data_IF_947092391167
#
_entry.id   IF_947092391167
#
_cell.length_a   1.000
_cell.length_b   1.000
_cell.length_c   1.000
_cell.angle_alpha   90.00
_cell.angle_beta   90.00
_cell.angle_gamma   90.00
#
_symmetry.space_group_name_H-M   'P 1'
#
loop_
_entity.id
_entity.type
_entity.pdbx_description
1 polymer ?
#
# COMPACT_ATOMS: atom_id res chain seq x y z
N UNK A 1 22.01 44.04 41.20
CA UNK A 1 20.59 43.50 40.57
C UNK A 1 21.39 42.63 39.49
N UNK A 2 21.89 41.21 39.68
CA UNK A 2 22.49 40.45 38.88
C UNK A 2 21.74 39.65 37.80
N UNK A 3 21.87 40.03 36.41
CA UNK A 3 21.14 39.35 35.69
C UNK A 3 21.42 37.64 35.45
N UNK A 4 21.17 36.64 35.51
CA UNK A 4 21.14 35.36 35.44
C UNK A 4 21.31 34.89 34.13
N UNK A 5 22.05 34.54 33.61
CA UNK A 5 22.38 33.59 32.30
C UNK A 5 21.51 32.52 31.90
N UNK A 6 20.39 32.61 30.65
CA UNK A 6 19.55 31.85 30.22
C UNK A 6 20.30 30.54 30.25
N UNK A 7 19.70 29.57 29.95
CA UNK A 7 19.99 28.23 29.85
C UNK A 7 20.61 27.74 28.66
N UNK A 8 21.81 27.49 28.11
CA UNK A 8 21.64 26.88 27.06
C UNK A 8 21.08 25.92 26.24
N UNK A 9 20.84 26.09 25.30
CA UNK A 9 20.13 25.16 24.35
C UNK A 9 20.57 23.79 24.11
N UNK A 10 19.73 23.49 23.99
CA UNK A 10 20.13 21.72 24.00
C UNK A 10 20.05 21.50 22.30
N UNK A 11 21.01 20.93 21.97
CA UNK A 11 21.69 20.62 20.78
C UNK A 11 20.61 19.42 20.34
N UNK A 12 20.31 19.55 18.74
CA UNK A 12 20.02 18.97 18.27
C UNK A 12 20.32 17.33 18.04
N UNK A 13 19.58 16.02 18.08
CA UNK A 13 20.66 15.04 18.26
C UNK A 13 21.16 14.41 16.64
N UNK A 14 22.31 13.82 16.13
CA UNK A 14 22.26 14.21 15.00
C UNK A 14 21.82 13.52 14.17
N UNK A 15 21.70 13.73 12.98
CA UNK A 15 20.59 13.25 11.95
C UNK A 15 20.94 11.77 11.39
N UNK A 16 20.44 10.76 12.38
CA UNK A 16 20.91 9.26 12.22
C UNK A 16 20.11 8.22 12.41
N UNK A 17 19.19 8.30 13.54
CA UNK A 17 18.44 7.71 14.32
C UNK A 17 17.03 7.78 14.68
N UNK A 18 16.10 8.65 14.34
CA UNK A 18 14.98 9.34 14.51
C UNK A 18 14.12 7.32 13.75
N UNK A 19 13.57 7.29 14.67
CA UNK A 19 12.45 6.02 14.54
C UNK A 19 11.84 6.16 13.34
N UNK A 20 11.50 5.59 12.70
CA UNK A 20 10.86 5.91 11.57
C UNK A 20 9.25 6.26 11.46
N UNK A 21 8.51 7.01 11.09
CA UNK A 21 7.47 7.77 11.21
C UNK A 21 6.10 6.97 10.93
N UNK A 22 5.70 6.15 12.39
CA UNK A 22 4.59 5.26 11.93
C UNK A 22 3.14 6.17 11.47
N UNK A 23 2.46 5.43 10.18
CA UNK A 23 1.41 6.41 9.28
C UNK A 23 0.28 6.04 9.75
N UNK A 24 0.43 4.11 9.74
CA UNK A 24 -0.67 3.64 10.17
C UNK A 24 -0.58 2.80 10.66
N UNK A 25 -1.27 2.65 12.43
CA UNK A 25 -1.50 1.90 13.08
C UNK A 25 -2.59 0.45 13.58
N UNK A 26 -2.24 -0.49 13.83
CA UNK A 26 -4.08 -0.78 14.31
C UNK A 26 -3.24 -1.68 15.37
N UNK A 27 -4.22 -1.60 16.53
CA UNK A 27 -3.91 -2.35 17.88
C UNK A 27 -4.80 -3.33 18.19
N UNK A 28 -4.83 -4.27 18.99
CA UNK A 28 -5.66 -5.37 19.03
C UNK A 28 -6.93 -5.62 17.77
N UNK A 29 -6.59 -5.50 16.82
CA UNK A 29 -7.77 -6.12 15.70
C UNK A 29 -7.75 -7.02 15.56
N UNK A 30 -9.34 -7.03 15.70
CA UNK A 30 -9.88 -8.30 15.69
C UNK A 30 -11.46 -8.44 14.97
N UNK A 31 -11.04 -9.66 14.09
CA UNK A 31 -12.42 -9.90 13.23
C UNK A 31 -12.72 -11.28 13.29
N UNK A 32 -13.84 -11.32 13.80
CA UNK A 32 -15.07 -12.32 13.95
C UNK A 32 -16.09 -12.65 12.98
N UNK A 33 -16.75 -13.55 12.27
CA UNK A 33 -17.56 -14.53 11.47
C UNK A 33 -18.09 -15.33 12.21
N UNK A 34 -19.25 -14.86 13.20
CA UNK A 34 -20.09 -15.98 13.82
C UNK A 34 -18.88 -16.21 14.88
N UNK A 35 -18.72 -17.90 14.88
CA UNK A 35 -18.07 -18.14 15.88
C UNK A 35 -16.30 -18.27 15.37
N UNK A 36 -16.19 -18.32 13.74
CA UNK A 36 -14.64 -18.11 13.34
C UNK A 36 -14.08 -16.74 13.67
N UNK A 37 -13.25 -16.64 13.92
CA UNK A 37 -11.78 -15.53 14.33
C UNK A 37 -11.26 -15.68 13.10
N UNK A 38 -10.71 -14.67 12.29
CA UNK A 38 -10.58 -14.73 11.14
C UNK A 38 -9.09 -13.95 11.42
N UNK A 39 -9.34 -12.82 11.99
CA UNK A 39 -8.21 -12.01 12.77
C UNK A 39 -8.22 -11.60 14.17
N UNK A 40 -7.12 -12.00 15.19
CA UNK A 40 -7.19 -11.96 16.32
C UNK A 40 -6.22 -11.08 16.85
N UNK A 41 -6.44 -10.06 17.70
CA UNK A 41 -5.42 -9.20 18.36
C UNK A 41 -4.52 -8.86 17.89
N UNK A 42 -4.38 -8.45 16.25
CA UNK A 42 -3.20 -7.70 15.57
C UNK A 42 -2.71 -6.65 15.83
N UNK A 43 -1.51 -5.94 16.11
CA UNK A 43 -1.19 -5.09 16.41
C UNK A 43 0.05 -5.27 15.00
N UNK A 44 0.29 -3.65 14.38
CA UNK A 44 0.28 -3.63 12.93
C UNK A 44 0.85 -2.38 12.97
N UNK A 45 2.60 -1.62 12.70
CA UNK A 45 2.36 -0.34 12.27
C UNK A 45 2.74 -0.75 10.96
N UNK A 46 2.67 0.18 10.11
CA UNK A 46 3.42 0.88 8.98
C UNK A 46 3.83 2.19 8.81
N UNK A 47 5.01 1.71 8.44
CA UNK A 47 5.82 3.26 8.57
C UNK A 47 6.15 3.93 7.24
N UNK A 48 6.17 5.12 7.67
CA UNK A 48 6.61 6.35 6.10
C UNK A 48 7.94 5.89 5.90
N UNK A 49 7.97 6.26 4.33
CA UNK A 49 9.01 6.03 3.47
C UNK A 49 9.84 4.13 3.26
N UNK A 50 8.65 3.50 4.12
CA UNK A 50 9.12 2.14 3.79
C UNK A 50 8.18 1.26 3.39
N UNK A 51 9.03 0.04 2.96
CA UNK A 51 7.93 -1.00 2.27
C UNK A 51 7.89 -2.18 3.46
N UNK A 52 6.32 -2.28 3.91
CA UNK A 52 5.89 -3.24 4.83
C UNK A 52 5.31 -4.53 4.02
N UNK A 53 5.85 -6.13 4.03
CA UNK A 53 5.38 -7.19 3.95
C UNK A 53 4.29 -7.74 4.85
N UNK A 54 2.83 -8.38 4.62
CA UNK A 54 2.53 -8.74 4.89
C UNK A 54 2.13 -10.50 4.25
N UNK A 55 2.22 -11.27 5.28
CA UNK A 55 2.88 -12.68 4.40
C UNK A 55 2.68 -13.43 4.97
N UNK A 56 2.35 -15.01 4.69
CA UNK A 56 1.83 -16.31 5.51
C UNK A 56 1.10 -16.95 4.48
N UNK A 57 0.46 -18.07 5.08
CA UNK A 57 -0.07 -19.11 4.35
C UNK A 57 -1.63 -18.89 3.56
N UNK A 58 -2.22 -19.52 2.57
CA UNK A 58 -3.30 -19.28 2.53
C UNK A 58 -4.50 -19.30 3.93
N UNK A 59 -5.63 -18.49 3.67
CA UNK A 59 -6.06 -18.57 5.15
C UNK A 59 -5.63 -17.77 6.24
N UNK A 60 -4.20 -16.97 6.03
CA UNK A 60 -3.71 -16.73 7.59
C UNK A 60 -4.51 -15.36 7.94
N UNK A 61 -5.16 -14.70 6.94
CA UNK A 61 -5.56 -13.23 7.41
C UNK A 61 -5.91 -12.41 6.66
N UNK A 62 -4.58 -12.37 6.02
CA UNK A 62 -4.22 -11.53 4.84
C UNK A 62 -5.18 -10.70 4.10
N UNK A 63 -5.98 -10.79 3.76
CA UNK A 63 -7.34 -10.23 2.90
C UNK A 63 -7.78 -9.61 3.73
N UNK A 64 -8.61 -10.00 5.29
CA UNK A 64 -8.91 -9.61 5.99
C UNK A 64 -8.54 -8.73 7.03
N UNK A 65 -6.83 -8.80 7.07
CA UNK A 65 -6.52 -7.37 7.76
C UNK A 65 -6.78 -6.25 6.67
N UNK A 66 -6.21 -6.50 5.33
CA UNK A 66 -6.13 -5.32 4.32
C UNK A 66 -7.86 -4.72 4.36
N UNK A 67 -8.91 -5.62 4.31
CA UNK A 67 -10.12 -5.16 4.21
C UNK A 67 -10.43 -4.58 5.30
N UNK A 68 -10.06 -4.90 6.81
CA UNK A 68 -9.97 -3.94 7.80
C UNK A 68 -9.28 -2.22 8.21
N UNK A 69 -8.26 -2.50 7.31
CA UNK A 69 -7.12 -1.51 7.30
C UNK A 69 -7.97 -0.14 6.62
N UNK A 70 -8.85 -0.79 5.12
CA UNK A 70 -9.44 -0.06 4.42
C UNK A 70 -10.71 0.42 4.29
N UNK A 71 -11.51 -0.18 5.14
CA UNK A 71 -13.13 -0.43 6.03
C UNK A 71 -13.73 -0.88 5.18
N UNK A 72 -13.60 -1.86 4.37
CA UNK A 72 -14.42 -2.61 3.55
C UNK A 72 -14.70 -3.51 4.27
N UNK A 73 -14.19 -3.90 5.65
CA UNK A 73 -14.89 -4.83 6.77
C UNK A 73 -14.72 -3.69 8.20
N UNK A 74 -15.85 -4.14 8.87
CA UNK A 74 -15.45 -3.00 10.16
C UNK A 74 -14.95 -4.34 11.26
N UNK A 75 -14.16 -3.82 11.67
CA UNK A 75 -13.72 -4.88 12.84
C UNK A 75 -14.50 -5.32 13.90
N UNK A 76 -14.35 -5.94 14.87
CA UNK A 76 -15.28 -6.46 15.76
C UNK A 76 -14.60 -6.21 17.18
N UNK A 77 -13.33 -5.95 17.12
CA UNK A 77 -12.57 -5.39 18.46
C UNK A 77 -11.20 -4.21 17.69
N UNK A 78 -10.47 -4.02 19.07
CA UNK A 78 -9.38 -2.86 18.38
C UNK A 78 -9.97 -1.75 17.49
N UNK A 79 -8.83 -0.91 17.37
CA UNK A 79 -8.49 0.12 16.57
C UNK A 79 -7.86 0.53 15.65
N UNK A 80 -8.27 1.30 14.54
CA UNK A 80 -7.35 1.78 13.67
C UNK A 80 -6.81 3.24 13.37
N UNK A 81 -5.28 3.27 13.74
CA UNK A 81 -5.23 5.10 13.81
C UNK A 81 -3.97 5.06 12.00
N UNK A 82 -4.78 6.19 11.77
CA UNK A 82 -4.13 6.93 10.44
C UNK A 82 -3.44 8.23 10.32
N UNK A 83 -2.34 8.68 10.36
CA UNK A 83 -1.87 9.72 10.51
C UNK A 83 -2.19 10.41 11.82
N UNK A 84 -2.38 9.64 13.01
CA UNK A 84 -2.61 10.24 13.86
C UNK A 84 -4.43 10.31 14.62
N UNK A 85 -4.89 10.01 13.56
CA UNK A 85 -6.24 9.82 13.67
C UNK A 85 -6.91 8.55 13.57
N UNK A 86 -7.55 8.47 14.79
CA UNK A 86 -8.52 7.18 14.77
C UNK A 86 -10.00 7.15 13.61
N UNK A 87 -9.84 6.35 12.92
CA UNK A 87 -10.24 5.79 11.48
C UNK A 87 -11.07 4.76 11.96
N UNK A 88 -10.98 4.03 12.93
CA UNK A 88 -11.53 2.85 13.40
C UNK A 88 -13.28 2.39 12.89
N UNK A 89 -14.03 3.60 12.84
CA UNK A 89 -15.41 3.69 12.28
C UNK A 89 -15.79 4.36 11.16
N UNK A 90 -14.78 5.02 10.92
CA UNK A 90 -14.46 5.64 9.31
C UNK A 90 -14.87 5.02 8.06
N UNK A 91 -16.16 5.72 7.16
CA UNK A 91 -16.31 5.44 5.81
C UNK A 91 -15.19 5.05 4.78
N UNK A 92 -15.21 3.72 4.62
CA UNK A 92 -13.63 3.65 3.13
C UNK A 92 -13.86 4.82 2.26
N UNK A 93 -15.07 5.32 1.70
CA UNK A 93 -14.72 6.90 0.97
C UNK A 93 -13.89 7.75 1.48
N UNK A 94 -14.39 8.04 2.79
CA UNK A 94 -13.85 9.09 3.58
C UNK A 94 -12.22 8.29 3.96
N UNK A 95 -11.73 7.30 4.14
CA UNK A 95 -10.26 6.91 4.27
C UNK A 95 -9.38 7.01 3.42
N UNK A 96 -10.16 6.72 2.31
CA UNK A 96 -9.04 6.94 0.98
C UNK A 96 -9.02 8.08 0.60
N UNK A 97 -10.03 9.42 0.87
CA UNK A 97 -10.42 10.96 1.27
C UNK A 97 -8.83 11.36 1.79
N UNK A 98 -8.18 10.73 2.50
CA UNK A 98 -7.26 11.05 3.67
C UNK A 98 -5.97 10.66 2.98
N UNK A 99 -5.88 9.67 2.02
CA UNK A 99 -4.46 9.04 1.59
C UNK A 99 -4.42 7.46 1.60
N UNK A 100 -5.08 6.92 2.20
CA UNK A 100 -5.35 5.69 2.80
C UNK A 100 -5.54 5.00 1.19
N UNK A 101 -4.58 4.54 0.01
CA UNK A 101 -5.39 4.11 -0.79
C UNK A 101 -5.58 2.82 -1.13
N UNK A 102 -5.86 1.56 -1.54
CA UNK A 102 -5.80 0.36 -1.87
C UNK A 102 -5.70 0.06 -3.57
N UNK A 103 -4.66 -0.17 -3.85
CA UNK A 103 -4.87 -1.24 -5.21
C UNK A 103 -5.78 -2.25 -5.29
N UNK A 104 -6.29 -2.78 -6.33
CA UNK A 104 -7.75 -3.50 -6.26
C UNK A 104 -7.15 -4.78 -7.20
N UNK A 105 -7.36 -6.23 -6.95
CA UNK A 105 -6.48 -7.50 -7.59
C UNK A 105 -7.60 -7.49 -8.76
N UNK A 106 -8.79 -7.14 -8.99
CA UNK A 106 -9.78 -6.84 -10.40
C UNK A 106 -8.99 -5.59 -11.30
N UNK A 107 -8.56 -5.92 -12.56
CA UNK A 107 -8.19 -4.52 -13.16
C UNK A 107 -9.00 -3.62 -12.97
N UNK A 108 -9.00 -2.47 -12.70
CA UNK A 108 -9.78 -0.85 -12.27
C UNK A 108 -9.05 -0.39 -13.02
N UNK A 109 -8.77 -0.79 -14.82
CA UNK A 109 -8.78 0.25 -15.48
C UNK A 109 -9.80 0.18 -16.63
N UNK A 110 -10.00 1.42 -17.46
CA UNK A 110 -11.38 1.21 -18.22
C UNK A 110 -10.33 0.92 -19.89
N UNK A 111 -10.85 -0.33 -20.35
CA UNK A 111 -10.29 -1.20 -21.31
C UNK A 111 -10.18 -0.32 -22.44
N UNK A 112 -11.51 0.52 -22.25
CA UNK A 112 -11.70 0.99 -23.95
C UNK A 112 -11.40 2.92 -23.85
N UNK A 113 -10.74 3.22 -22.53
CA UNK A 113 -9.88 4.44 -22.60
C UNK A 113 -8.50 4.46 -22.92
N UNK A 114 -7.55 4.97 -22.99
CA UNK A 114 -5.97 4.99 -23.98
C UNK A 114 -5.40 5.38 -22.34
N UNK A 115 -4.07 5.06 -21.57
CA UNK A 115 -3.29 5.18 -20.89
C UNK A 115 -3.91 6.30 -19.93
N UNK A 116 -3.42 7.41 -21.25
CA UNK A 116 -3.60 8.64 -20.60
C UNK A 116 -4.70 9.06 -20.18
N UNK A 117 -6.05 8.76 -20.66
CA UNK A 117 -7.48 9.10 -20.35
C UNK A 117 -7.58 7.95 -19.02
N UNK A 118 -6.74 6.65 -18.85
CA UNK A 118 -7.11 6.31 -17.58
C UNK A 118 -6.46 6.83 -16.05
N UNK A 119 -5.40 7.73 -16.49
CA UNK A 119 -4.41 8.31 -15.13
C UNK A 119 -5.53 9.70 -15.60
N UNK A 120 -6.07 10.05 -16.48
CA UNK A 120 -6.57 11.52 -16.33
C UNK A 120 -8.19 11.05 -15.54
N UNK A 121 -8.84 10.31 -15.66
CA UNK A 121 -10.12 9.95 -14.71
C UNK A 121 -9.54 9.61 -13.72
N UNK A 122 -9.15 9.05 -13.14
CA UNK A 122 -7.95 8.85 -11.62
C UNK A 122 -7.95 10.62 -10.94
N UNK A 123 -7.17 11.57 -12.05
CA UNK A 123 -6.22 12.90 -11.60
C UNK A 123 -7.79 13.39 -11.29
N UNK A 124 -9.09 12.96 -11.94
CA UNK A 124 -10.49 14.38 -11.55
C UNK A 124 -11.05 14.09 -9.84
N UNK A 125 -10.62 13.34 -9.44
CA UNK A 125 -11.17 13.34 -7.93
C UNK A 125 -10.30 14.29 -6.90
N UNK A 126 -8.96 13.86 -7.07
CA UNK A 126 -8.24 15.33 -6.23
C UNK A 126 -8.46 16.48 -6.85
N UNK A 127 -8.67 16.48 -8.16
CA UNK A 127 -9.12 18.21 -8.61
C UNK A 127 -10.29 18.65 -8.28
N UNK A 128 -11.15 17.78 -7.80
CA UNK A 128 -13.00 18.45 -7.76
C UNK A 128 -13.54 18.44 -8.76
N UNK A 129 -12.96 17.88 -9.84
CA UNK A 129 -13.49 17.62 -11.06
C UNK A 129 -14.38 16.50 -12.00
N UNK A 130 -14.68 15.51 -10.98
CA UNK A 130 -15.27 14.35 -10.73
C UNK A 130 -16.85 14.44 -10.89
N UNK A 131 -17.09 15.30 -10.68
CA UNK A 131 -18.79 15.95 -10.21
C UNK A 131 -19.24 17.09 -10.84
N UNK A 132 -18.04 17.38 -11.80
CA UNK A 132 -17.93 18.90 -12.95
C UNK A 132 -18.26 18.12 -14.35
N UNK A 133 -19.55 17.04 -14.40
CA UNK A 133 -19.60 16.35 -16.31
C UNK A 133 -19.97 17.61 -17.41
N UNK A 134 -20.52 18.66 -16.62
CA UNK A 134 -21.02 19.62 -17.91
C UNK A 134 -19.70 20.19 -18.42
N UNK A 135 -18.53 20.10 -17.76
CA UNK A 135 -17.47 20.71 -18.89
C UNK A 135 -16.67 19.89 -20.04
N UNK A 136 -16.44 20.95 -20.61
CA UNK A 136 -15.94 20.16 -22.12
C UNK A 136 -14.90 19.74 -21.57
N UNK A 137 -14.69 18.16 -22.65
CA UNK A 137 -13.35 17.38 -22.70
C UNK A 137 -12.31 18.31 -22.52
N UNK A 138 -12.15 19.38 -23.18
CA UNK A 138 -10.76 19.97 -22.83
C UNK A 138 -10.51 20.56 -21.97
N UNK A 139 -11.43 20.62 -20.77
CA UNK A 139 -10.84 21.39 -19.47
C UNK A 139 -10.16 20.12 -18.31
N UNK A 140 -10.08 18.82 -19.20
CA UNK A 140 -9.65 17.79 -18.86
C UNK A 140 -7.54 17.81 -18.77
N UNK A 141 -7.76 18.70 -19.90
CA UNK A 141 -5.78 19.76 -20.44
C UNK A 141 -5.28 19.48 -19.87
N UNK A 142 -5.38 20.24 -18.83
CA UNK A 142 -4.82 20.70 -17.55
C UNK A 142 -4.35 19.60 -16.97
N UNK A 143 -4.96 18.68 -16.61
CA UNK A 143 -4.23 17.01 -16.20
C UNK A 143 -3.29 16.34 -16.90
N UNK A 144 -3.42 16.98 -18.02
CA UNK A 144 -2.24 15.76 -18.97
C UNK A 144 -0.54 16.45 -18.35
N UNK A 145 0.01 17.17 -17.92
CA UNK A 145 1.11 17.38 -17.38
C UNK A 145 1.00 16.34 -16.39
N UNK A 146 0.57 16.36 -15.47
CA UNK A 146 0.76 15.20 -14.06
C UNK A 146 0.32 14.02 -14.96
N UNK A 147 -0.54 14.01 -15.10
CA UNK A 147 -0.77 12.22 -16.20
C UNK A 147 0.55 11.84 -17.01
N UNK A 148 1.22 12.50 -17.71
CA UNK A 148 2.02 12.02 -18.40
C UNK A 148 3.62 11.85 -17.41
N UNK A 149 3.61 12.78 -15.98
CA UNK A 149 4.78 12.68 -14.97
C UNK A 149 4.66 10.82 -14.44
N UNK A 150 3.18 10.91 -14.15
CA UNK A 150 2.43 9.64 -13.60
C UNK A 150 2.92 7.96 -14.37
N UNK A 151 2.58 8.86 -15.97
CA UNK A 151 2.94 7.57 -17.29
C UNK A 151 4.34 7.34 -17.30
N UNK A 152 5.21 8.44 -17.21
CA UNK A 152 6.63 8.39 -17.42
C UNK A 152 7.19 7.78 -16.16
N UNK A 153 6.88 7.72 -14.47
CA UNK A 153 7.55 7.00 -13.64
C UNK A 153 6.81 5.58 -13.55
N UNK A 154 6.16 5.16 -14.05
CA UNK A 154 5.58 3.85 -14.34
C UNK A 154 6.26 3.54 -15.29
N UNK A 155 6.93 4.24 -16.37
CA UNK A 155 7.63 3.74 -17.31
C UNK A 155 6.73 3.24 -18.86
N UNK A 156 5.17 3.61 -18.50
CA UNK A 156 4.32 3.89 -19.65
C UNK A 156 4.28 4.62 -20.81
N UNK A 157 5.13 5.27 -21.35
CA UNK A 157 5.00 6.99 -22.02
C UNK A 157 4.79 6.65 -23.34
N UNK A 158 5.41 5.25 -23.89
CA UNK A 158 5.51 4.66 -25.15
C UNK A 158 3.71 4.50 -25.67
N UNK A 159 3.59 3.89 -24.50
CA UNK A 159 2.31 3.31 -24.78
C UNK A 159 0.88 4.33 -24.49
N UNK A 160 1.20 5.37 -24.43
CA UNK A 160 0.27 6.47 -23.52
C UNK A 160 -0.86 6.85 -24.25
N UNK A 161 -0.76 6.62 -25.77
CA UNK A 161 -2.08 6.49 -26.32
C UNK A 161 -2.91 5.36 -26.98
N UNK A 162 -2.07 4.43 -26.50
CA UNK A 162 -2.77 2.91 -26.76
C UNK A 162 -3.74 2.52 -25.56
N UNK A 163 -4.16 1.62 -26.16
CA UNK A 163 -6.15 1.32 -25.55
C UNK A 163 -5.68 0.65 -24.26
N UNK A 164 -5.82 0.74 -23.06
CA UNK A 164 -5.76 0.26 -22.11
C UNK A 164 -5.79 -2.04 -22.13
N UNK A 165 -6.56 -2.20 -22.98
CA UNK A 165 -7.86 -3.44 -23.68
C UNK A 165 -6.36 -4.48 -24.33
N UNK A 166 -5.43 -3.36 -25.19
CA UNK A 166 -4.13 -3.46 -26.05
C UNK A 166 -3.06 -3.98 -25.20
N UNK A 167 -2.60 -3.76 -24.12
CA UNK A 167 -1.40 -3.37 -23.25
C UNK A 167 -1.53 -4.99 -22.61
N UNK A 168 -0.23 -5.81 -22.75
CA UNK A 168 -0.44 -6.73 -22.01
C UNK A 168 -0.42 -6.65 -20.18
N UNK A 169 -0.31 -8.04 -19.51
CA UNK A 169 -1.11 -8.00 -18.20
C UNK A 169 0.06 -7.34 -17.54
N UNK A 170 1.05 -7.46 -17.24
CA UNK A 170 2.36 -6.75 -16.32
C UNK A 170 1.77 -4.78 -16.67
N UNK A 171 1.68 -4.36 -18.14
CA UNK A 171 1.94 -3.50 -18.33
C UNK A 171 0.04 -2.43 -18.18
N UNK A 172 -1.19 -3.64 -17.40
CA UNK A 172 -2.51 -3.14 -16.90
C UNK A 172 -1.93 -3.06 -15.51
N UNK A 173 -1.06 -4.13 -15.24
CA UNK A 173 -0.47 -4.05 -13.73
C UNK A 173 -0.37 -3.12 -13.49
N UNK A 174 0.84 -2.30 -14.14
CA UNK A 174 1.77 -0.99 -14.15
C UNK A 174 0.65 0.01 -14.19
N UNK A 175 -0.40 0.29 -15.00
CA UNK A 175 -1.06 1.33 -15.30
C UNK A 175 -2.45 1.42 -14.07
N UNK A 176 -2.87 0.11 -13.27
CA UNK A 176 -3.06 0.17 -12.38
C UNK A 176 -2.74 1.26 -10.82
N UNK A 177 -0.85 0.98 -11.21
CA UNK A 177 -0.33 1.70 -10.01
C UNK A 177 0.01 2.71 -10.46
N UNK A 178 -0.51 3.04 -11.50
CA UNK A 178 -0.36 4.82 -11.82
C UNK A 178 -1.35 5.77 -11.38
N UNK A 179 -2.65 5.07 -11.49
CA UNK A 179 -3.56 5.15 -11.70
C UNK A 179 -4.21 5.36 -10.35
N UNK A 180 -3.42 4.56 -9.20
CA UNK A 180 -3.76 4.32 -7.62
C UNK A 180 -2.80 5.71 -6.89
N UNK A 181 -1.56 5.78 -7.94
CA UNK A 181 -0.54 6.96 -7.20
C UNK A 181 -1.09 8.61 -8.04
N UNK A 182 -1.78 8.45 -8.91
CA UNK A 182 -2.88 9.96 -9.30
C UNK A 182 -3.83 10.07 -7.91
N UNK A 183 -4.29 9.25 -7.28
CA UNK A 183 -4.89 9.87 -6.00
C UNK A 183 -4.40 10.24 -4.89
N UNK A 184 -3.33 10.53 -5.49
CA UNK A 184 -2.29 11.20 -4.39
C UNK A 184 -1.60 10.34 -2.78
N UNK A 185 -1.39 9.16 -2.72
CA UNK A 185 -1.73 8.11 -1.36
C UNK A 185 -0.45 8.39 -0.62
N UNK A 186 -0.89 8.44 0.94
CA UNK A 186 0.19 8.39 2.25
C UNK A 186 0.58 7.30 2.33
N UNK A 187 -0.40 5.99 1.87
CA UNK A 187 -0.43 4.97 2.06
C UNK A 187 -0.66 4.02 0.71
N UNK A 188 -0.03 2.76 0.47
CA UNK A 188 -0.59 2.66 -0.47
C UNK A 188 -0.42 0.73 -0.24
N UNK A 189 -1.51 0.36 -0.31
CA UNK A 189 -1.76 -1.08 -0.05
C UNK A 189 -2.10 -1.71 -1.85
N UNK A 190 -1.38 -2.49 -1.43
CA UNK A 190 -0.89 -3.65 -2.65
C UNK A 190 -1.15 -4.93 -2.34
N UNK A 191 -2.16 -5.47 -3.11
CA UNK A 191 -2.20 -6.67 -3.00
C UNK A 191 -1.81 -7.60 -4.03
N UNK A 192 -0.99 -8.42 -3.91
CA UNK A 192 -0.24 -9.55 -4.78
C UNK A 192 -0.21 -8.51 -5.79
N UNK A 193 0.77 -7.44 -6.13
CA UNK A 193 1.03 -6.50 -7.36
C UNK A 193 1.69 -7.44 -8.33
N UNK A 194 2.52 -8.43 -7.75
CA UNK A 194 3.12 -9.36 -9.05
C UNK A 194 2.73 -10.12 -9.34
N UNK A 195 1.55 -10.70 -8.59
CA UNK A 195 1.05 -12.18 -9.17
C UNK A 195 0.67 -12.06 -10.55
N UNK A 196 0.85 -13.48 -11.14
CA UNK A 196 0.54 -13.74 -12.80
C UNK A 196 1.91 -12.85 -13.91
N UNK A 197 3.00 -12.30 -13.57
CA UNK A 197 4.09 -11.67 -14.25
C UNK A 197 4.95 -12.40 -14.40
N UNK A 198 5.66 -12.12 -15.13
CA UNK A 198 7.01 -12.49 -16.07
C UNK A 198 7.90 -11.86 -15.44
N UNK A 199 9.23 -12.25 -14.99
CA UNK A 199 10.15 -12.30 -14.59
C UNK A 199 11.02 -10.75 -14.37
N UNK A 200 10.81 -10.13 -15.77
CA UNK A 200 11.19 -8.76 -16.23
C UNK A 200 10.41 -7.79 -15.52
N UNK A 201 8.85 -8.32 -15.87
CA UNK A 201 7.64 -7.09 -15.14
C UNK A 201 7.84 -7.22 -13.58
N UNK A 202 8.14 -8.93 -13.24
CA UNK A 202 7.99 -8.53 -11.64
C UNK A 202 9.48 -7.38 -11.05
N UNK A 203 10.23 -7.63 -12.03
CA UNK A 203 11.75 -6.69 -11.79
C UNK A 203 10.83 -5.04 -11.54
N UNK A 204 10.34 -5.01 -12.90
CA UNK A 204 10.35 -3.27 -12.72
C UNK A 204 8.91 -3.34 -12.12
N UNK A 205 8.08 -3.48 -11.91
CA UNK A 205 7.01 -3.40 -10.86
C UNK A 205 7.87 -3.21 -8.89
N UNK A 206 8.80 -4.41 -8.89
CA UNK A 206 9.75 -4.03 -7.29
C UNK A 206 10.18 -2.79 -7.65
N UNK A 207 10.83 -2.04 -8.66
CA UNK A 207 11.53 -0.91 -8.58
C UNK A 207 10.88 0.02 -8.41
N UNK A 208 9.93 0.18 -9.40
CA UNK A 208 8.52 0.93 -9.01
C UNK A 208 8.12 1.04 -7.36
N UNK A 209 7.80 0.17 -6.92
CA UNK A 209 7.51 0.21 -5.59
C UNK A 209 8.35 0.78 -4.43
N UNK A 210 9.85 0.40 -4.70
CA UNK A 210 11.08 0.90 -4.28
C UNK A 210 11.02 2.44 -4.66
N UNK A 211 10.55 2.77 -5.48
CA UNK A 211 10.82 4.58 -6.23
C UNK A 211 9.55 5.09 -5.20
N UNK A 212 8.45 4.38 -5.48
CA UNK A 212 7.48 4.99 -4.79
C UNK A 212 7.56 4.80 -2.89
N UNK A 213 7.98 4.13 -2.53
CA UNK A 213 8.62 4.13 -0.92
C UNK A 213 9.47 5.04 -0.67
N UNK A 214 10.54 5.63 -1.39
CA UNK A 214 11.09 6.90 -1.28
C UNK A 214 9.90 8.12 -0.42
N UNK A 215 8.64 8.13 -0.41
CA UNK A 215 8.21 9.46 -0.36
C UNK A 215 6.95 8.95 0.60
N UNK A 216 6.72 7.78 0.66
CA UNK A 216 5.78 7.19 1.11
C UNK A 216 5.64 6.12 1.55
N UNK A 217 4.65 5.64 2.57
CA UNK A 217 4.35 4.22 2.89
C UNK A 217 4.05 3.10 2.14
N UNK A 218 4.41 2.05 1.98
CA UNK A 218 3.83 0.77 1.31
C UNK A 218 3.40 -0.17 2.43
N UNK A 219 2.40 -0.93 1.94
CA UNK A 219 2.08 -2.32 2.58
C UNK A 219 1.59 -3.22 1.49
N UNK A 220 2.51 -4.15 1.19
CA UNK A 220 1.91 -5.24 0.27
C UNK A 220 1.36 -6.56 0.96
N UNK A 221 0.99 -7.53 0.26
CA UNK A 221 0.25 -8.53 0.81
C UNK A 221 1.29 -9.54 -0.57
N UNK A 222 2.57 -10.31 -0.50
CA UNK A 222 3.46 -11.01 -0.78
C UNK A 222 3.23 -12.38 -1.08
N UNK A 223 3.35 -13.09 -1.83
CA UNK A 223 3.91 -14.87 -1.95
C UNK A 223 5.13 -14.91 -2.72
N UNK A 224 6.00 -14.22 -2.98
CA UNK A 224 6.94 -14.06 -4.37
C UNK A 224 8.37 -13.49 -2.95
N UNK A 225 8.91 -14.69 -2.35
CA UNK A 225 9.66 -14.32 -0.76
C UNK A 225 10.52 -14.00 -1.46
N UNK A 226 11.43 -13.76 -2.77
CA UNK A 226 12.41 -13.18 -3.24
C UNK A 226 12.42 -12.18 -3.41
N UNK A 227 11.20 -11.57 -3.50
CA UNK A 227 11.04 -10.13 -3.74
C UNK A 227 10.46 -9.31 -2.70
N UNK A 228 9.80 -10.06 -1.85
CA UNK A 228 9.67 -9.65 0.03
C UNK A 228 11.04 -9.39 0.66
N UNK A 229 12.24 -10.50 0.28
CA UNK A 229 13.44 -10.29 0.92
C UNK A 229 14.75 -8.95 0.01
N UNK A 230 13.96 -8.36 -1.04
CA UNK A 230 14.75 -7.82 -2.00
C UNK A 230 14.16 -6.31 -1.84
N UNK A 231 13.09 -6.08 -1.39
CA UNK A 231 12.48 -4.60 -1.75
C UNK A 231 11.53 -4.61 -0.01
N UNK A 232 11.50 -5.34 0.81
CA UNK A 232 11.15 -4.86 1.92
C UNK A 232 11.92 -4.52 2.84
N UNK A 233 11.38 -3.52 3.53
CA UNK A 233 11.97 -3.11 5.33
C UNK A 233 11.55 -3.44 6.62
N UNK A 234 10.51 -4.24 6.14
CA UNK A 234 9.69 -4.81 7.53
C UNK A 234 8.84 -5.87 7.08
N UNK A 235 8.79 -7.36 7.76
CA UNK A 235 7.31 -8.38 7.71
C UNK A 235 7.25 -8.78 8.13
N UNK A 236 5.36 -8.66 8.23
CA UNK A 236 4.70 -9.62 9.51
C UNK A 236 4.46 -11.11 9.12
N UNK A 237 4.62 -11.74 9.64
CA UNK A 237 3.79 -13.44 8.82
C UNK A 237 2.55 -13.52 9.82
N UNK A 238 1.40 -13.39 9.39
CA UNK A 238 0.15 -13.98 10.01
C UNK A 238 0.46 -15.31 9.52
N UNK A 239 -0.31 -16.03 10.62
CA UNK A 239 -1.05 -17.38 10.93
C UNK A 239 -2.29 -17.44 11.58
N UNK A 240 -3.18 -18.14 10.89
CA UNK A 240 -4.70 -18.42 11.37
C UNK A 240 -5.07 -17.23 12.05
N UNK A 241 -4.93 -15.94 11.59
CA UNK A 241 -5.53 -14.90 12.04
C UNK A 241 -4.81 -14.14 12.88
N UNK A 242 -3.04 -14.37 13.82
CA UNK A 242 -2.46 -13.94 14.60
C UNK A 242 -1.14 -13.71 14.05
N UNK A 243 -0.61 -12.73 14.34
CA UNK A 243 0.95 -12.56 14.36
C UNK A 243 2.02 -13.73 14.77
N UNK A 244 2.56 -14.37 13.60
CA UNK A 244 3.11 -15.64 14.05
C UNK A 244 5.13 -14.83 14.34
N UNK A 245 5.59 -13.82 13.51
CA UNK A 245 6.60 -12.99 13.46
C UNK A 245 6.91 -11.87 13.14
N UNK A 246 7.53 -10.64 13.50
CA UNK A 246 7.33 -9.85 12.69
C UNK A 246 9.00 -9.43 12.84
N UNK A 247 9.72 -8.73 11.61
CA UNK A 247 10.83 -8.37 11.81
C UNK A 247 11.59 -7.80 10.25
N UNK A 248 13.12 -7.80 10.38
CA UNK A 248 13.55 -7.32 8.52
C UNK A 248 13.22 -9.28 7.99
N UNK A 249 13.93 -9.38 6.95
CA UNK A 249 13.25 -10.34 5.97
C UNK A 249 14.62 -11.60 7.05
N UNK A 250 15.36 -10.94 7.00
CA UNK A 250 16.76 -12.19 7.73
C UNK A 250 16.07 -12.66 9.12
N UNK A 251 15.89 -12.15 9.82
CA UNK A 251 15.25 -12.27 11.09
C UNK A 251 13.62 -12.98 11.21
N UNK A 252 13.04 -12.84 10.40
CA UNK A 252 11.48 -13.49 9.58
C UNK A 252 12.19 -14.97 9.14
N UNK A 253 12.51 -15.26 8.09
CA UNK A 253 13.25 -16.56 7.55
C UNK A 253 14.10 -17.45 8.42
N UNK A 254 15.15 -16.60 9.77
CA UNK A 254 15.40 -17.59 10.53
C UNK A 254 14.52 -18.38 11.45
N UNK A 255 13.11 -18.03 11.80
CA UNK A 255 12.11 -18.11 13.00
C UNK A 255 12.30 -19.38 12.36
N UNK A 256 12.36 -20.66 13.84
CA UNK A 256 11.57 -22.02 13.01
C UNK A 256 10.04 -22.03 13.01
N UNK A 257 9.68 -21.31 13.74
CA UNK A 257 7.90 -21.35 13.42
C UNK A 257 7.36 -21.05 11.95
N UNK A 258 7.72 -19.88 11.80
CA UNK A 258 7.56 -19.23 10.41
C UNK A 258 8.22 -20.47 9.13
N UNK A 259 9.21 -21.06 9.33
CA UNK A 259 9.33 -22.10 8.38
C UNK A 259 8.50 -23.51 8.16
N UNK A 260 8.15 -24.11 9.91
CA UNK A 260 7.23 -24.74 10.20
C UNK A 260 5.65 -24.68 9.23
N UNK A 261 5.46 -22.62 9.43
CA UNK A 261 4.17 -23.00 8.57
C UNK A 261 4.34 -22.53 7.54
N UNK A 262 5.33 -22.36 6.74
CA UNK A 262 5.11 -22.88 4.83
C UNK A 262 5.53 -23.78 4.52
N UNK A 263 6.35 -24.82 5.67
CA UNK A 263 6.12 -25.99 4.97
C UNK A 263 4.95 -27.31 5.48
N UNK A 264 4.49 -27.21 6.43
CA UNK A 264 3.20 -27.66 6.54
C UNK A 264 1.90 -27.71 5.66
N UNK A 265 2.64 -26.73 4.19
CA UNK A 265 1.54 -26.67 3.80
C UNK A 265 1.31 -26.88 2.35
N UNK A 266 2.41 -27.69 1.99
CA UNK A 266 3.20 -28.55 0.59
C UNK A 266 3.03 -29.88 0.84
N UNK A 267 2.28 -30.57 2.06
CA UNK A 267 2.04 -32.10 2.37
C UNK A 267 0.54 -31.96 2.80
N UNK A 268 -0.32 -30.86 2.15
CA UNK A 268 -1.45 -31.74 2.35
C UNK A 268 -2.33 -31.48 1.22
#
# INVERSE_FOLDING_TARGET
MMIAPAPAGQADPPAGQAKPRVVLSARGLTKTFGAFAAVKNVDLDVHHARVHALIGPNGAGKTTVFNLLTKFLQPTGGAITFMGTDITKTPPDKVARLGLVRSFQISAVFPHLTVLENVRVALQRPNSLATQFWLPLSSLDRLNARAEELIAMVGLMREKNALAADLSYGRKRVLEIATTLALDPKVLLLDEPMAGMGGEDVSHVAELIREVAKTRAVLMVEHNLKVVADICHQVTVLQRGEILAEGDYAAVSADPRVRTAYMGTEEA
#
